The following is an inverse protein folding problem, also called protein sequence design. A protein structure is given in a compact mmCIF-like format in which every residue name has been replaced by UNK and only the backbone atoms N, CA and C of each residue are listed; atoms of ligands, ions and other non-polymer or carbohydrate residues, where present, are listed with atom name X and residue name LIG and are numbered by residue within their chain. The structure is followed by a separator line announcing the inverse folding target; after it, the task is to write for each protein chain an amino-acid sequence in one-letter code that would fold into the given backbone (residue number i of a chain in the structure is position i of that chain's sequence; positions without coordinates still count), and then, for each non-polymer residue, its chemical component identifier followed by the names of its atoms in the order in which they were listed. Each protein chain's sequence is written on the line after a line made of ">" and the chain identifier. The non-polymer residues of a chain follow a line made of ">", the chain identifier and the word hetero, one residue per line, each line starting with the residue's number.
data_IF_681756562097
#
_entry.id   IF_681756562097
#
_cell.length_a   1.000
_cell.length_b   1.000
_cell.length_c   1.000
_cell.angle_alpha   90.00
_cell.angle_beta   90.00
_cell.angle_gamma   90.00
#
_symmetry.space_group_name_H-M   'P 1'
#
loop_
_entity.id
_entity.type
_entity.pdbx_description
1 polymer ?
#
# COMPACT_ATOMS: atom_id res chain seq x y z
N UNK A 1 -6.85 10.90 -29.33
CA UNK A 1 -6.95 10.28 -28.77
C UNK A 1 -6.36 9.32 -28.52
N UNK A 2 -6.05 8.60 -29.31
CA UNK A 2 -4.40 7.53 -28.97
C UNK A 2 -3.82 7.79 -27.93
N UNK A 3 -2.71 8.96 -27.77
CA UNK A 3 -2.16 9.33 -27.23
C UNK A 3 -2.73 9.63 -25.09
N UNK A 4 -4.39 10.00 -25.08
CA UNK A 4 -4.65 9.15 -23.98
C UNK A 4 -5.45 8.10 -23.58
N UNK A 5 -5.59 7.16 -24.84
CA UNK A 5 -5.42 5.85 -24.36
C UNK A 5 -4.03 5.39 -23.72
N UNK A 6 -3.18 5.43 -24.86
CA UNK A 6 -1.61 5.20 -24.14
C UNK A 6 -1.29 5.41 -22.70
N UNK A 7 -1.56 6.69 -22.23
CA UNK A 7 -1.58 7.33 -21.21
C UNK A 7 -2.13 6.74 -19.91
N UNK A 8 -3.57 6.34 -20.07
CA UNK A 8 -4.42 5.04 -19.49
C UNK A 8 -4.01 4.04 -19.41
N UNK A 9 -3.33 3.26 -20.46
CA UNK A 9 -2.83 1.87 -20.33
C UNK A 9 -1.59 1.91 -19.41
N UNK A 10 -0.45 2.87 -19.52
CA UNK A 10 0.81 2.70 -18.96
C UNK A 10 0.22 3.69 -17.29
N UNK A 11 -0.87 4.20 -17.35
CA UNK A 11 -0.66 4.57 -15.61
C UNK A 11 -1.31 3.50 -14.65
N UNK A 12 -2.43 2.70 -15.92
CA UNK A 12 -2.41 1.04 -15.09
C UNK A 12 -2.01 0.03 -14.77
N UNK A 13 -0.46 0.00 -16.24
CA UNK A 13 0.59 -1.07 -15.68
C UNK A 13 1.55 -0.23 -14.52
N UNK A 14 1.60 0.58 -14.37
CA UNK A 14 2.21 1.36 -13.16
C UNK A 14 1.71 1.06 -12.10
N UNK A 15 0.24 1.49 -11.94
CA UNK A 15 -0.51 0.92 -10.64
C UNK A 15 -0.51 -0.44 -10.22
N UNK A 16 -0.56 -1.52 -11.41
CA UNK A 16 -0.45 -3.11 -11.20
C UNK A 16 0.97 -3.28 -10.74
N UNK A 17 2.06 -2.33 -11.56
CA UNK A 17 3.51 -3.36 -10.81
C UNK A 17 3.59 -2.15 -9.25
N UNK A 18 3.32 -1.01 -9.30
CA UNK A 18 3.25 -0.80 -7.46
C UNK A 18 2.58 -1.93 -7.03
N UNK A 19 1.60 -2.19 -6.78
CA UNK A 19 0.97 -3.14 -5.77
C UNK A 19 1.79 -5.00 -6.10
N UNK A 20 2.33 -5.15 -7.06
CA UNK A 20 3.18 -5.88 -7.45
C UNK A 20 4.03 -5.77 -6.20
N UNK A 21 4.47 -4.68 -6.56
CA UNK A 21 6.34 -4.86 -5.56
C UNK A 21 5.52 -4.56 -3.96
N UNK A 22 4.62 -3.91 -3.49
CA UNK A 22 4.17 -3.54 -2.28
C UNK A 22 3.91 -5.54 -1.69
N UNK A 23 3.32 -6.09 -2.83
CA UNK A 23 2.90 -7.23 -2.28
C UNK A 23 3.99 -8.46 -2.32
N UNK A 24 4.82 -8.64 -3.05
CA UNK A 24 6.12 -9.23 -3.41
C UNK A 24 6.87 -8.39 -1.46
N UNK A 25 7.33 -8.02 -1.61
CA UNK A 25 8.20 -7.23 -0.58
C UNK A 25 7.78 -7.09 0.50
N UNK A 26 6.49 -7.08 1.03
CA UNK A 26 6.13 -6.84 2.35
C UNK A 26 6.59 -8.16 3.55
N UNK A 27 6.82 -8.00 4.73
CA UNK A 27 6.70 -8.46 5.88
C UNK A 27 4.99 -9.04 6.19
N UNK A 28 4.94 -9.94 5.09
CA UNK A 28 3.35 -11.06 5.81
C UNK A 28 3.74 -11.12 6.77
N UNK A 29 4.78 -11.90 7.65
CA UNK A 29 4.63 -12.46 8.92
C UNK A 29 4.53 -11.29 9.72
N UNK A 30 4.90 -10.24 9.95
CA UNK A 30 4.61 -8.79 10.89
C UNK A 30 3.45 -8.84 10.98
N UNK A 31 2.59 -8.77 9.52
CA UNK A 31 1.61 -8.30 9.12
C UNK A 31 0.25 -8.77 9.78
N UNK A 32 0.54 -10.06 9.81
CA UNK A 32 -0.30 -11.17 9.91
C UNK A 32 -0.39 -11.13 11.64
N UNK A 33 0.50 -11.02 12.52
CA UNK A 33 0.93 -10.43 13.67
C UNK A 33 0.54 -9.49 14.27
N UNK A 34 0.18 -8.27 13.44
CA UNK A 34 -0.63 -6.95 13.93
C UNK A 34 -2.07 -7.29 14.28
N UNK A 35 -2.50 -6.48 15.20
CA UNK A 35 -4.17 -6.64 15.81
C UNK A 35 -5.14 -6.25 14.56
N UNK A 36 -6.34 -7.27 14.43
CA UNK A 36 -7.06 -6.90 13.65
C UNK A 36 -7.47 -5.70 12.67
N UNK A 37 -7.37 -4.35 13.33
CA UNK A 37 -7.60 -3.49 12.94
C UNK A 37 -6.27 -2.60 11.93
N UNK A 38 -4.90 -2.81 12.66
CA UNK A 38 -3.54 -2.89 12.01
C UNK A 38 -3.23 -3.45 10.67
N UNK A 39 -3.70 -4.85 11.18
CA UNK A 39 -3.81 -5.81 9.97
C UNK A 39 -4.40 -5.21 8.76
N UNK A 40 -5.71 -5.10 8.75
CA UNK A 40 -6.74 -4.74 8.06
C UNK A 40 -5.61 -3.07 7.65
N UNK A 41 -5.58 -2.30 7.79
CA UNK A 41 -4.89 -1.23 7.44
C UNK A 41 -3.80 -1.70 6.82
N UNK A 42 -2.62 -2.00 6.99
CA UNK A 42 -1.34 -2.75 6.56
C UNK A 42 -1.70 -3.83 5.05
N UNK A 43 -2.83 -4.37 5.10
CA UNK A 43 -3.34 -5.16 3.99
C UNK A 43 -3.88 -4.33 3.23
N UNK A 44 -4.97 -3.25 3.14
CA UNK A 44 -4.98 -1.91 2.25
C UNK A 44 -4.25 -1.50 1.93
N UNK A 45 -3.30 -0.78 2.61
CA UNK A 45 -2.01 -0.04 1.74
C UNK A 45 -1.27 -1.16 1.02
N UNK A 46 -1.19 -1.98 1.44
CA UNK A 46 -0.44 -3.25 0.43
C UNK A 46 -1.17 -2.71 -1.31
N UNK A 47 -2.96 -3.23 -1.03
CA UNK A 47 -3.62 -3.26 -2.18
C UNK A 47 -3.70 -1.89 -3.12
N UNK A 48 -3.19 -1.35 -2.33
CA UNK A 48 -3.35 0.62 -2.88
C UNK A 48 -2.85 1.56 -2.66
N UNK A 49 -2.38 1.76 -1.79
CA UNK A 49 -0.99 2.47 -1.68
C UNK A 49 -1.42 3.64 -0.98
N UNK A 50 -3.02 3.43 -0.65
CA UNK A 50 -3.70 5.01 0.10
C UNK A 50 -3.14 4.97 1.19
N UNK A 51 -1.93 5.71 2.05
CA UNK A 51 -1.58 6.19 3.35
C UNK A 51 -2.54 7.08 4.42
N UNK A 52 -3.31 7.58 3.15
CA UNK A 52 -4.67 8.60 4.42
C UNK A 52 -5.17 7.51 4.62
N UNK A 53 -6.00 6.67 3.58
CA UNK A 53 -7.00 5.65 4.20
C UNK A 53 -6.74 4.43 4.83
N UNK A 54 -5.43 4.16 4.96
CA UNK A 54 -4.62 3.23 5.60
C UNK A 54 -4.75 3.72 6.84
N UNK A 55 -4.08 4.69 7.31
CA UNK A 55 -3.65 5.60 8.83
C UNK A 55 -5.13 5.51 9.58
N UNK A 56 -6.41 5.99 8.77
CA UNK A 56 -7.45 6.00 8.96
C UNK A 56 -8.31 4.39 9.51
N UNK A 57 -8.04 3.83 8.80
CA UNK A 57 -8.65 2.26 9.21
C UNK A 57 -7.83 2.01 10.63
N UNK A 58 -6.58 1.85 10.40
CA UNK A 58 -5.68 1.62 12.06
C UNK A 58 -5.47 2.56 12.81
N UNK A 59 -6.71 3.30 12.54
CA UNK A 59 -6.61 4.69 13.65
C UNK A 59 -5.50 5.61 14.55
N UNK A 60 -4.59 5.61 13.50
CA UNK A 60 -3.18 6.39 13.09
C UNK A 60 -3.21 7.49 12.86
N UNK A 61 -2.26 8.33 13.49
CA UNK A 61 -1.87 9.62 12.07
C UNK A 61 -1.25 9.05 11.18
N UNK A 62 -0.93 9.56 9.83
CA UNK A 62 -0.21 8.91 8.81
C UNK A 62 1.27 8.86 9.25
N UNK A 63 1.82 9.58 9.81
CA UNK A 63 3.06 9.52 10.61
C UNK A 63 2.89 8.11 11.35
N UNK A 64 2.56 7.94 12.21
CA UNK A 64 2.49 6.91 12.62
C UNK A 64 1.88 5.60 11.84
N UNK A 65 1.27 5.34 10.95
CA UNK A 65 1.14 4.57 9.93
C UNK A 65 2.57 4.36 9.33
N UNK A 66 2.93 5.52 9.07
CA UNK A 66 4.38 5.42 7.93
C UNK A 66 5.17 4.79 8.99
N UNK A 67 5.42 4.53 9.85
CA UNK A 67 6.55 4.38 10.72
C UNK A 67 6.04 2.56 10.58
N UNK A 68 4.95 2.42 10.64
CA UNK A 68 4.39 0.60 10.93
C UNK A 68 4.72 -0.07 9.22
N UNK A 69 4.08 1.27 8.48
CA UNK A 69 4.74 0.95 7.22
C UNK A 69 6.22 0.30 6.73
N UNK A 70 6.95 1.04 6.96
CA UNK A 70 8.37 0.80 6.77
C UNK A 70 8.98 -0.64 8.10
N UNK A 71 8.06 -0.97 9.26
CA UNK A 71 8.36 -1.87 10.02
C UNK A 71 8.24 -3.24 9.01
N UNK A 72 6.64 -3.34 8.67
CA UNK A 72 6.43 -4.39 8.01
C UNK A 72 7.14 -4.26 6.52
N UNK A 73 8.51 -3.74 6.34
CA UNK A 73 8.74 -3.76 5.01
C UNK A 73 8.00 -3.25 3.56
N UNK A 74 6.97 -2.81 3.59
CA UNK A 74 6.08 -1.98 2.51
C UNK A 74 6.53 -1.10 1.78
N UNK A 75 7.45 -0.97 0.71
CA UNK A 75 7.80 0.04 -0.09
C UNK A 75 6.62 1.01 -0.62
N UNK A 76 7.53 2.41 -0.53
CA UNK A 76 6.39 3.47 -0.44
C UNK A 76 6.42 3.59 -2.16
N UNK A 77 5.52 2.49 -3.17
CA UNK A 77 5.48 2.83 -4.31
C UNK A 77 4.42 2.97 -4.71
N UNK A 78 3.44 3.84 -5.70
CA UNK A 78 2.41 4.09 -5.80
C UNK A 78 2.43 4.98 -6.14
#
# INVERSE_FOLDING_TARGET
>A
MEMLELRARVSLEDVEEARRVRRERADWVFIERQPPRVRAALRYYVETGDMYVASRIAGLTVEEFNELRVRARIPNVG
#
